data_IF_220375312166
#
_entry.id   IF_220375312166
#
_cell.length_a   1.000
_cell.length_b   1.000
_cell.length_c   1.000
_cell.angle_alpha   90.00
_cell.angle_beta   90.00
_cell.angle_gamma   90.00
#
_symmetry.space_group_name_H-M   'P 1'
#
loop_
_entity.id
_entity.type
_entity.pdbx_description
1 polymer ?
#
# COMPACT_ATOMS: atom_id res chain seq x y z
N UNK A 1 -3.54 10.70 -7.60
CA UNK A 1 -2.06 10.78 -7.34
C UNK A 1 -2.07 11.89 -8.02
N UNK A 2 -0.39 12.46 -7.31
CA UNK A 2 0.15 13.57 -8.20
C UNK A 2 1.41 13.04 -7.92
N UNK A 3 2.16 13.03 -9.51
CA UNK A 3 3.53 12.17 -9.26
C UNK A 3 3.32 10.94 -9.27
N UNK A 4 2.38 10.24 -9.30
CA UNK A 4 2.33 8.94 -8.76
C UNK A 4 2.13 8.50 -6.93
N UNK A 5 1.71 9.72 -6.47
CA UNK A 5 1.93 9.69 -5.16
C UNK A 5 0.26 9.75 -4.77
N UNK A 6 0.29 8.71 -4.32
CA UNK A 6 -1.22 8.60 -4.17
C UNK A 6 -1.96 9.53 -2.85
N UNK A 7 -3.43 10.50 -2.86
CA UNK A 7 -3.80 11.03 -1.76
C UNK A 7 -4.37 10.63 -0.91
N UNK A 8 -4.99 11.45 -0.06
CA UNK A 8 -5.87 11.55 1.03
C UNK A 8 -7.14 9.89 0.69
N UNK A 9 -7.73 10.65 -0.26
CA UNK A 9 -8.74 9.47 -1.45
C UNK A 9 -8.61 8.05 -1.43
N UNK A 10 -6.98 8.05 -1.57
CA UNK A 10 -6.62 6.48 -2.00
C UNK A 10 -6.57 5.53 -0.60
N UNK A 11 -6.42 6.36 0.72
CA UNK A 11 -6.83 5.83 2.02
C UNK A 11 -7.71 5.45 2.59
N UNK A 12 -8.93 6.31 1.43
CA UNK A 12 -10.11 6.40 2.77
C UNK A 12 -10.46 4.44 2.59
N UNK A 13 -11.23 4.12 3.23
CA UNK A 13 -12.28 2.82 3.62
C UNK A 13 -13.61 3.43 2.78
N UNK A 14 -13.89 2.63 2.08
CA UNK A 14 -15.48 2.69 1.17
C UNK A 14 -16.45 2.06 2.50
N UNK A 15 -17.51 2.48 2.40
CA UNK A 15 -18.44 1.87 2.99
C UNK A 15 -18.77 0.18 2.84
N UNK A 16 -18.72 -0.13 4.57
CA UNK A 16 -18.59 -1.66 4.69
C UNK A 16 -17.07 -2.48 4.56
N UNK A 17 -16.21 -1.85 4.10
CA UNK A 17 -14.97 -2.35 4.02
C UNK A 17 -14.46 -2.06 5.70
N UNK A 18 -13.87 -3.38 6.00
CA UNK A 18 -12.73 -3.67 7.53
C UNK A 18 -11.45 -2.46 7.63
N UNK A 19 -10.80 -2.79 6.23
CA UNK A 19 -9.52 -2.43 6.80
C UNK A 19 -9.01 -1.95 5.44
N UNK A 20 -7.95 -1.17 5.08
CA UNK A 20 -7.63 -0.63 3.65
C UNK A 20 -6.59 -2.28 3.09
N UNK A 21 -6.95 -2.11 1.90
CA UNK A 21 -5.88 -3.40 1.31
C UNK A 21 -4.44 -2.75 0.94
N UNK A 22 -3.28 -3.77 1.04
CA UNK A 22 -2.11 -3.29 0.93
C UNK A 22 -1.38 -4.64 0.39
N UNK A 23 0.01 -4.60 0.20
CA UNK A 23 0.43 -5.37 0.01
C UNK A 23 2.38 -5.11 1.02
N UNK A 24 2.50 -6.25 1.57
CA UNK A 24 3.34 -6.75 2.73
C UNK A 24 4.65 -6.55 2.00
N UNK A 25 5.79 -5.71 1.41
CA UNK A 25 6.59 -5.78 0.92
C UNK A 25 8.03 -6.89 1.88
N UNK A 26 7.94 -6.95 2.80
CA UNK A 26 8.89 -7.45 3.69
C UNK A 26 8.79 -8.94 3.09
N UNK A 27 7.27 -9.51 2.45
CA UNK A 27 7.16 -10.77 2.27
C UNK A 27 8.05 -11.24 1.05
N UNK A 28 8.24 -10.56 0.45
CA UNK A 28 9.01 -11.68 -1.06
C UNK A 28 10.68 -11.40 -0.50
N UNK A 29 10.96 -10.88 0.68
CA UNK A 29 12.67 -11.75 1.15
C UNK A 29 13.62 -11.12 0.39
N UNK A 30 13.13 -10.32 -0.84
CA UNK A 30 14.18 -9.76 -1.36
C UNK A 30 14.77 -8.46 -0.80
N UNK A 31 16.08 -8.01 -1.09
CA UNK A 31 16.63 -7.00 -0.17
C UNK A 31 16.66 -6.01 -1.49
N UNK A 32 16.55 -5.73 -2.86
CA UNK A 32 15.78 -4.55 -3.62
C UNK A 32 14.00 -4.42 -3.67
N UNK A 33 14.20 -3.28 -3.52
CA UNK A 33 12.63 -2.48 -3.82
C UNK A 33 12.16 -3.12 -5.11
N UNK A 34 12.74 -2.84 -6.15
CA UNK A 34 12.30 -3.57 -7.54
C UNK A 34 11.92 -4.98 -7.48
N UNK A 35 12.61 -5.49 -6.81
CA UNK A 35 12.12 -6.67 -6.96
C UNK A 35 11.01 -7.55 -5.95
N UNK A 36 10.37 -6.68 -4.89
CA UNK A 36 9.62 -6.67 -4.08
C UNK A 36 8.19 -5.78 -5.23
N UNK A 37 8.43 -4.75 -5.77
CA UNK A 37 7.34 -4.25 -6.23
C UNK A 37 6.85 -5.35 -8.00
N UNK A 38 8.01 -6.00 -8.67
CA UNK A 38 7.80 -7.11 -9.45
C UNK A 38 7.00 -8.00 -8.93
N UNK A 39 7.04 -8.79 -7.49
CA UNK A 39 6.59 -9.68 -6.48
C UNK A 39 5.15 -9.12 -6.53
N UNK A 40 4.90 -8.24 -6.29
CA UNK A 40 3.54 -7.75 -6.02
C UNK A 40 2.95 -7.46 -7.04
N UNK A 41 3.28 -6.98 -8.46
CA UNK A 41 2.69 -6.86 -9.83
C UNK A 41 2.23 -8.15 -10.32
N UNK A 42 3.38 -9.20 -9.96
CA UNK A 42 2.75 -10.80 -10.21
C UNK A 42 1.51 -10.82 -9.86
N UNK A 43 1.48 -10.93 -8.41
CA UNK A 43 0.65 -11.38 -7.13
C UNK A 43 -0.60 -10.12 -7.70
N UNK A 44 -0.92 -9.45 -8.24
CA UNK A 44 -2.22 -8.74 -8.90
C UNK A 44 -2.57 -8.91 -10.45
N UNK A 45 -1.86 -9.46 -10.74
CA UNK A 45 -2.03 -10.14 -12.32
C UNK A 45 -2.65 -11.51 -12.20
N UNK A 46 -1.77 -12.46 -11.11
CA UNK A 46 -2.63 -13.56 -10.76
C UNK A 46 -4.40 -13.60 -10.34
N UNK A 47 -4.50 -12.42 -9.37
CA UNK A 47 -5.75 -12.21 -9.06
C UNK A 47 -6.49 -11.68 -10.16
N UNK A 48 -5.80 -11.19 -11.13
CA UNK A 48 -6.82 -10.71 -12.51
C UNK A 48 -6.85 -9.40 -12.62
N UNK A 49 -6.72 -8.89 -10.96
CA UNK A 49 -5.83 -7.20 -11.78
C UNK A 49 -5.26 -6.97 -13.39
N UNK A 50 -5.79 -6.19 -13.86
CA UNK A 50 -5.63 -5.29 -15.29
C UNK A 50 -4.51 -4.05 -14.40
N UNK A 51 -3.46 -3.90 -14.40
CA UNK A 51 -2.61 -3.13 -13.90
C UNK A 51 -2.80 -1.54 -14.92
N UNK A 52 -3.03 -0.63 -15.24
CA UNK A 52 -2.89 0.26 -15.82
C UNK A 52 -2.06 0.90 -16.48
N UNK A 53 -1.66 1.28 -17.71
CA UNK A 53 -0.22 2.14 -17.69
C UNK A 53 0.18 3.23 -16.95
N UNK A 54 -1.02 4.23 -16.44
CA UNK A 54 -1.01 5.08 -15.42
C UNK A 54 -1.01 5.02 -14.23
N UNK A 55 -0.81 3.76 -13.93
CA UNK A 55 -1.18 3.42 -11.90
C UNK A 55 0.68 3.50 -11.64
N UNK A 56 0.39 3.83 -10.42
CA UNK A 56 1.75 3.32 -9.55
C UNK A 56 1.54 2.80 -8.68
N UNK A 57 2.79 2.06 -8.31
CA UNK A 57 2.30 1.69 -6.39
C UNK A 57 3.64 2.72 -5.93
N UNK A 58 3.08 2.76 -4.08
CA UNK A 58 3.62 4.03 -3.52
C UNK A 58 3.88 3.05 -2.40
N UNK A 59 5.36 3.36 -1.48
CA UNK A 59 5.72 2.74 -0.37
C UNK A 59 5.23 3.33 0.68
N UNK A 60 4.55 2.72 1.86
CA UNK A 60 3.83 3.24 2.88
C UNK A 60 5.21 2.99 4.30
N UNK A 61 5.34 3.86 4.62
CA UNK A 61 6.39 3.95 6.48
C UNK A 61 5.86 3.26 7.09
N UNK A 62 5.12 1.76 7.23
CA UNK A 62 4.06 1.43 8.62
C UNK A 62 4.69 1.49 10.15
N UNK A 63 6.05 1.71 10.09
CA UNK A 63 6.10 1.91 11.73
C UNK A 63 6.03 3.49 11.68
N UNK A 64 5.82 4.57 11.35
CA UNK A 64 6.02 5.71 11.12
C UNK A 64 4.49 5.96 11.08
N UNK A 65 3.64 5.36 10.78
CA UNK A 65 2.21 5.87 10.23
C UNK A 65 1.76 5.31 11.53
N UNK A 66 1.94 4.37 12.34
CA UNK A 66 1.23 3.15 13.64
C UNK A 66 1.78 4.44 14.85
N UNK A 67 3.23 4.61 14.75
CA UNK A 67 3.59 5.84 15.74
C UNK A 67 2.84 7.01 16.14
N UNK A 68 2.82 7.58 14.93
CA UNK A 68 2.24 8.79 14.00
C UNK A 68 0.45 8.82 14.99
N UNK A 69 -0.17 8.11 14.52
CA UNK A 69 -1.70 7.55 14.91
C UNK A 69 -1.64 7.59 16.13
N UNK A 70 -0.98 6.80 16.93
CA UNK A 70 -0.96 6.39 18.25
C UNK A 70 -0.68 7.78 19.03
N UNK A 71 0.59 8.52 18.55
CA UNK A 71 0.88 10.15 19.45
C UNK A 71 0.10 11.17 19.33
N UNK A 72 -0.42 11.37 18.27
CA UNK A 72 -1.38 12.37 17.80
C UNK A 72 -2.98 12.05 17.49
N UNK A 73 -3.35 10.82 17.46
CA UNK A 73 -4.87 10.78 18.01
C UNK A 73 -5.14 9.90 18.65
N UNK A 74 -3.96 9.17 19.57
CA UNK A 74 -4.46 8.13 20.36
C UNK A 74 -5.52 7.39 19.38
N UNK A 75 -5.17 6.72 18.31
CA UNK A 75 -5.79 5.77 17.89
C UNK A 75 -4.73 4.43 17.22
N UNK A 76 -5.19 3.36 17.52
CA UNK A 76 -4.19 2.11 17.27
C UNK A 76 -4.52 1.66 15.86
N UNK A 77 -3.79 1.85 14.93
CA UNK A 77 -4.15 1.00 13.70
C UNK A 77 -3.26 -0.22 13.78
N UNK A 78 -3.87 -1.26 12.86
CA UNK A 78 -3.58 -2.73 13.33
C UNK A 78 -2.89 -3.01 11.75
N UNK A 79 -1.90 -3.59 11.45
CA UNK A 79 -1.27 -4.14 10.34
C UNK A 79 -1.68 -6.08 10.28
N UNK A 80 -2.25 -6.57 9.49
CA UNK A 80 -2.53 -7.85 9.35
C UNK A 80 -2.01 -8.12 8.07
N UNK A 81 -1.23 -9.68 7.80
CA UNK A 81 -1.25 -10.35 6.72
C UNK A 81 -2.36 -10.78 6.48
N UNK A 82 -3.11 -10.94 5.14
CA UNK A 82 -4.47 -11.58 5.23
C UNK A 82 -4.38 -13.01 4.41
N UNK A 83 -3.24 -12.73 3.60
CA UNK A 83 -2.69 -14.27 2.77
C UNK A 83 -3.74 -14.50 1.89
N UNK A 84 -4.05 -14.23 0.62
CA UNK A 84 -4.36 -15.14 -0.28
C UNK A 84 -3.45 -16.17 -1.34
N UNK A 85 -4.47 -17.02 -1.88
CA UNK A 85 -3.90 -18.29 -2.61
C UNK A 85 -2.66 -17.70 -3.91
N UNK A 86 -3.46 -16.41 -4.25
CA UNK A 86 -2.57 -15.84 -5.18
C UNK A 86 -2.15 -14.74 -4.90
N UNK A 87 -2.03 -14.10 -3.48
CA UNK A 87 -1.42 -12.70 -3.19
C UNK A 87 -0.99 -13.32 -1.62
N UNK A 88 0.40 -13.96 -1.31
CA UNK A 88 0.50 -14.05 -0.11
C UNK A 88 0.80 -12.96 0.80
N UNK A 89 1.16 -11.84 0.28
CA UNK A 89 1.70 -10.62 0.61
C UNK A 89 0.21 -10.02 0.67
N UNK A 90 -0.48 -9.92 0.60
CA UNK A 90 -1.69 -9.25 0.31
C UNK A 90 -1.65 -8.71 2.30
N UNK A 91 -2.22 -7.54 3.00
CA UNK A 91 -2.18 -7.04 4.11
C UNK A 91 -3.47 -6.24 4.27
N UNK A 92 -3.92 -5.78 5.37
CA UNK A 92 -5.27 -5.18 5.68
C UNK A 92 -4.03 -4.24 6.55
N UNK A 93 -4.67 -2.83 6.64
CA UNK A 93 -4.74 -1.92 7.49
C UNK A 93 -6.06 -1.60 8.19
N UNK A 94 -5.67 -2.13 9.29
CA UNK A 94 -7.36 -1.61 10.14
C UNK A 94 -7.38 -1.02 11.06
N UNK A 95 -8.40 -0.89 12.28
CA UNK A 95 -8.34 0.32 13.41
C UNK A 95 -8.83 1.46 13.55
N UNK A 96 -9.67 2.12 11.95
CA UNK A 96 -10.15 3.18 11.54
C UNK A 96 -11.39 3.04 10.51
N UNK A 97 -12.06 3.49 10.11
CA UNK A 97 -13.49 3.85 9.55
C UNK A 97 -13.35 4.82 8.30
N UNK A 98 -14.47 4.91 7.89
CA UNK A 98 -14.83 5.66 6.42
C UNK A 98 -14.40 7.35 6.64
N UNK A 99 -15.09 7.64 8.06
CA UNK A 99 -15.20 8.91 8.99
C UNK A 99 -13.71 9.76 8.99
N UNK A 100 -12.94 8.93 9.31
CA UNK A 100 -11.61 8.95 10.46
C UNK A 100 -10.50 9.98 9.28
N UNK A 101 -10.84 10.85 8.96
CA UNK A 101 -9.75 11.37 8.18
C UNK A 101 -8.73 12.43 8.41
N UNK A 102 -8.43 11.95 9.75
CA UNK A 102 -7.25 12.53 10.06
C UNK A 102 -6.27 10.89 9.93
N UNK A 103 -6.73 10.00 10.19
CA UNK A 103 -5.74 9.08 10.45
C UNK A 103 -5.39 8.71 8.70
N UNK A 104 -6.66 8.82 7.58
CA UNK A 104 -6.41 9.27 6.15
C UNK A 104 -5.29 9.95 5.92
N UNK A 105 -5.37 11.13 6.40
CA UNK A 105 -4.19 12.50 5.98
C UNK A 105 -2.95 11.86 7.32
N UNK A 106 -2.91 11.34 8.01
CA UNK A 106 -1.38 10.79 8.54
C UNK A 106 -1.17 9.35 7.75
N UNK A 107 -1.59 8.39 6.99
CA UNK A 107 -1.31 7.67 6.37
C UNK A 107 -1.12 8.15 4.63
N UNK A 108 -1.67 9.10 4.19
CA UNK A 108 -1.30 9.93 3.16
C UNK A 108 0.18 10.38 3.29
N UNK A 109 0.73 11.00 3.90
CA UNK A 109 1.63 11.85 4.52
C UNK A 109 2.74 11.52 5.38
N UNK A 110 3.16 9.68 5.09
CA UNK A 110 3.55 8.78 5.58
C UNK A 110 3.97 7.68 4.18
N UNK A 111 4.15 8.37 3.19
CA UNK A 111 4.09 7.63 2.28
C UNK A 111 5.40 7.88 1.59
N UNK A 112 6.48 7.26 1.45
CA UNK A 112 8.04 7.74 0.96
C UNK A 112 7.74 8.17 -0.72
N UNK A 113 7.79 9.65 -0.69
CA UNK A 113 8.09 10.27 -2.04
C UNK A 113 9.03 10.01 -2.78
N UNK A 114 10.03 9.17 -2.73
CA UNK A 114 10.53 8.96 -3.15
C UNK A 114 10.95 7.57 -3.75
N UNK A 115 9.66 6.47 -3.12
CA UNK A 115 10.25 5.44 -3.46
C UNK A 115 8.33 5.07 -3.85
N UNK A 116 8.70 5.62 -5.13
CA UNK A 116 7.19 5.81 -6.29
C UNK A 116 7.58 4.46 -7.13
N UNK A 117 6.99 3.40 -7.82
CA UNK A 117 7.43 2.57 -8.93
C UNK A 117 5.84 2.78 -9.87
N UNK A 118 6.23 2.54 -10.74
CA UNK A 118 5.70 2.51 -12.14
C UNK A 118 4.93 1.07 -11.95
N UNK A 119 3.87 1.12 -12.26
CA UNK A 119 2.85 -0.34 -11.78
C UNK A 119 2.76 -1.42 -13.30
N UNK A 120 3.14 -0.67 -14.53
CA UNK A 120 3.46 -1.28 -15.61
C UNK A 120 4.55 -1.28 -15.49
N UNK A 121 5.20 -2.35 -16.19
CA UNK A 121 6.64 -2.64 -16.24
C UNK A 121 7.46 -1.29 -17.31
N UNK A 122 8.46 -0.90 -16.98
CA UNK A 122 9.09 -0.32 -17.72
C UNK A 122 9.83 -1.02 -19.05
N UNK A 123 10.01 -0.61 -20.49
CA UNK A 123 10.85 -1.39 -21.74
C UNK A 123 11.91 -1.67 -20.84
N UNK A 124 13.11 -1.02 -19.99
CA UNK A 124 14.07 -1.95 -19.77
C UNK A 124 14.15 -2.89 -18.31
N UNK A 125 12.37 -3.52 -18.15
CA UNK A 125 12.74 -4.06 -16.60
C UNK A 125 12.69 -5.89 -17.60
N UNK A 126 13.30 -5.60 -18.47
CA UNK A 126 13.20 -7.23 -19.24
C UNK A 126 14.83 -7.25 -18.88
N UNK A 127 15.38 -8.04 -17.99
CA UNK A 127 16.43 -8.76 -18.29
C UNK A 127 16.46 -10.16 -18.27
#
# INVERSE_FOLDING_TARGET
MVNGVPQENAFRLRPGEKYLSTNWLEHFHDADRQAQIAGVRQALTDKGFRVRGNTAFAVLNVGTAIAVCKSDLDMDIQIATLGESHDPSHTGIFGYTEDDTDVVAILARQVNHREVYPAAPSPNDKA
#
